data_IF_703693728190
#
_entry.id   IF_703693728190
#
_cell.length_a   1.000
_cell.length_b   1.000
_cell.length_c   1.000
_cell.angle_alpha   90.00
_cell.angle_beta   90.00
_cell.angle_gamma   90.00
#
_symmetry.space_group_name_H-M   'P 1'
#
loop_
_entity.id
_entity.type
_entity.pdbx_description
1 polymer ?
#
# COMPACT_ATOMS: atom_id res chain seq x y z
N UNK A 1 -73.76 -6.30 -59.19
CA UNK A 1 -72.97 -6.01 -60.31
C UNK A 1 -72.57 -4.63 -59.88
N UNK A 2 -71.15 -4.34 -59.24
CA UNK A 2 -70.75 -3.03 -59.02
C UNK A 2 -70.72 -2.27 -60.34
N UNK A 3 -71.00 -1.13 -60.36
CA UNK A 3 -70.44 0.34 -61.61
C UNK A 3 -69.34 0.36 -61.30
N UNK A 4 -68.80 -0.08 -62.78
CA UNK A 4 -67.32 0.48 -62.92
C UNK A 4 -67.27 1.81 -63.42
N UNK A 5 -67.01 2.64 -62.68
CA UNK A 5 -66.69 3.81 -62.91
C UNK A 5 -65.53 4.09 -63.75
N UNK A 6 -65.80 4.87 -65.41
CA UNK A 6 -65.04 5.20 -66.06
C UNK A 6 -64.05 6.11 -65.78
N UNK A 7 -62.69 6.08 -65.68
CA UNK A 7 -61.40 7.44 -65.60
C UNK A 7 -61.76 8.31 -66.60
N UNK A 8 -61.67 9.42 -66.49
CA UNK A 8 -61.70 10.87 -67.56
C UNK A 8 -60.76 10.82 -67.74
N UNK A 9 -60.11 11.18 -69.14
CA UNK A 9 -59.05 12.03 -69.50
C UNK A 9 -58.92 13.13 -68.92
N UNK A 10 -57.64 13.49 -67.78
CA UNK A 10 -57.56 14.34 -67.04
C UNK A 10 -57.30 14.63 -65.89
N UNK A 11 -57.77 13.35 -65.10
CA UNK A 11 -57.62 13.37 -63.39
C UNK A 11 -56.32 13.49 -63.39
N UNK A 12 -55.98 14.32 -62.23
CA UNK A 12 -54.87 14.05 -61.83
C UNK A 12 -54.93 13.14 -60.61
N UNK A 13 -53.56 12.05 -60.34
CA UNK A 13 -53.46 10.82 -59.95
C UNK A 13 -53.36 11.07 -58.66
N UNK A 14 -54.66 11.02 -57.56
CA UNK A 14 -54.70 10.87 -56.16
C UNK A 14 -54.09 10.33 -55.30
N UNK A 15 -52.65 9.45 -55.71
CA UNK A 15 -51.58 9.03 -55.19
C UNK A 15 -50.70 10.19 -55.67
N UNK A 16 -49.85 11.14 -54.56
CA UNK A 16 -48.78 11.45 -54.59
C UNK A 16 -47.84 10.84 -54.38
N UNK A 17 -46.61 10.21 -55.33
CA UNK A 17 -45.77 9.71 -55.02
C UNK A 17 -45.08 10.13 -53.91
N UNK A 18 -44.77 9.78 -52.66
CA UNK A 18 -43.90 10.47 -51.88
C UNK A 18 -42.68 9.73 -52.26
N UNK A 19 -41.74 10.66 -52.27
CA UNK A 19 -39.90 10.10 -52.59
C UNK A 19 -39.85 9.14 -51.21
N UNK A 20 -39.65 8.03 -51.46
CA UNK A 20 -38.87 7.33 -50.58
C UNK A 20 -37.80 7.63 -50.18
N UNK A 21 -37.12 7.83 -48.96
CA UNK A 21 -36.05 8.79 -48.67
C UNK A 21 -34.93 7.40 -48.78
N UNK A 22 -33.82 7.98 -49.16
CA UNK A 22 -32.48 6.88 -49.90
C UNK A 22 -32.21 6.01 -48.17
N UNK A 23 -32.32 4.47 -48.49
CA UNK A 23 -31.99 3.81 -47.09
C UNK A 23 -30.69 3.93 -46.98
N UNK A 24 -30.82 4.78 -46.16
CA UNK A 24 -29.26 4.15 -45.44
C UNK A 24 -29.04 3.51 -44.60
N UNK A 25 -28.59 2.58 -45.61
CA UNK A 25 -28.03 1.23 -44.93
C UNK A 25 -26.98 0.86 -44.49
N UNK A 26 -25.96 1.81 -45.33
CA UNK A 26 -24.73 1.82 -45.09
C UNK A 26 -24.14 2.36 -43.33
N UNK A 27 -24.99 3.41 -42.92
CA UNK A 27 -24.99 3.96 -41.59
C UNK A 27 -25.05 3.03 -40.56
N UNK A 28 -26.28 2.42 -40.34
CA UNK A 28 -26.19 1.19 -39.56
C UNK A 28 -25.34 -0.19 -38.89
N UNK A 29 -24.67 -0.39 -40.30
CA UNK A 29 -23.13 -1.11 -40.16
C UNK A 29 -21.92 -0.69 -39.41
N UNK A 30 -21.75 0.45 -40.20
CA UNK A 30 -20.44 1.41 -39.45
C UNK A 30 -20.92 2.14 -37.78
N UNK A 31 -22.34 2.23 -37.49
CA UNK A 31 -22.55 2.40 -35.96
C UNK A 31 -22.16 1.33 -35.20
N UNK A 32 -23.05 0.26 -35.91
CA UNK A 32 -22.61 -1.47 -35.35
C UNK A 32 -20.96 -1.34 -34.74
N UNK A 33 -20.05 -1.01 -36.13
CA UNK A 33 -18.75 -1.44 -35.84
C UNK A 33 -18.28 -0.96 -34.85
N UNK A 34 -18.41 0.69 -34.86
CA UNK A 34 -18.09 1.48 -34.04
C UNK A 34 -18.56 1.39 -32.26
N UNK A 35 -19.74 0.72 -32.10
CA UNK A 35 -20.44 0.31 -30.89
C UNK A 35 -19.45 -0.72 -30.23
N UNK A 36 -19.02 -2.15 -31.45
CA UNK A 36 -18.28 -2.82 -30.91
C UNK A 36 -16.92 -2.73 -30.33
N UNK A 37 -16.53 -1.87 -31.21
CA UNK A 37 -15.16 -1.83 -30.98
C UNK A 37 -15.11 -0.51 -29.26
N UNK A 38 -16.16 0.28 -29.25
CA UNK A 38 -16.34 0.92 -28.53
C UNK A 38 -16.35 0.24 -27.19
N UNK A 39 -17.17 -0.97 -27.03
CA UNK A 39 -17.72 -1.87 -25.91
C UNK A 39 -16.30 -3.32 -25.27
N UNK A 40 -15.55 -3.40 -27.13
CA UNK A 40 -14.23 -4.23 -26.90
C UNK A 40 -13.15 -2.60 -25.85
N UNK A 41 -13.20 -1.69 -26.20
CA UNK A 41 -12.53 -1.12 -26.04
C UNK A 41 -12.67 -0.41 -24.36
N UNK A 42 -13.79 -0.29 -23.60
CA UNK A 42 -14.45 -0.31 -22.56
C UNK A 42 -14.18 -1.66 -21.44
N UNK A 43 -14.39 -2.69 -22.03
CA UNK A 43 -13.82 -3.94 -21.52
C UNK A 43 -12.86 -3.86 -21.13
N UNK A 44 -11.82 -3.67 -22.37
CA UNK A 44 -10.41 -3.88 -21.76
C UNK A 44 -9.50 -2.50 -20.83
N UNK A 45 -10.14 -1.44 -20.99
CA UNK A 45 -9.96 -0.38 -19.68
C UNK A 45 -10.51 -0.71 -18.32
N UNK A 46 -11.52 -1.38 -18.37
CA UNK A 46 -12.30 -2.49 -16.58
C UNK A 46 -11.49 -3.42 -16.48
N UNK A 47 -10.83 -4.24 -17.52
CA UNK A 47 -9.99 -5.13 -17.00
C UNK A 47 -8.73 -4.73 -16.45
N UNK A 48 -7.95 -3.97 -17.31
CA UNK A 48 -6.48 -3.20 -16.64
C UNK A 48 -6.67 -2.63 -15.67
N UNK A 49 -7.85 -1.41 -15.00
CA UNK A 49 -8.78 -1.10 -14.33
C UNK A 49 -8.36 -1.96 -12.96
N UNK A 50 -9.26 -2.80 -12.86
CA UNK A 50 -9.51 -3.91 -11.97
C UNK A 50 -7.77 -4.41 -11.53
N UNK A 51 -6.89 -4.66 -12.72
CA UNK A 51 -5.77 -5.59 -12.40
C UNK A 51 -5.26 -4.66 -11.31
N UNK A 52 -4.61 -3.16 -11.99
CA UNK A 52 -3.99 -2.22 -11.48
C UNK A 52 -4.53 -1.96 -9.76
N UNK A 53 -5.71 -2.53 -9.53
CA UNK A 53 -6.19 -1.97 -8.53
C UNK A 53 -6.17 -3.14 -7.22
N UNK A 54 -6.44 -3.95 -7.95
CA UNK A 54 -5.93 -5.47 -7.09
C UNK A 54 -4.43 -5.62 -6.57
N UNK A 55 -3.61 -5.05 -7.82
CA UNK A 55 -2.11 -4.75 -7.00
C UNK A 55 -2.09 -4.05 -6.29
N UNK A 56 -2.53 -2.40 -6.39
CA UNK A 56 -2.46 -1.77 -5.40
C UNK A 56 -2.45 -1.73 -4.05
N UNK A 57 -4.22 -2.31 -4.57
CA UNK A 57 -4.57 -3.22 -2.93
C UNK A 57 -3.57 -3.94 -1.96
N UNK A 58 -3.05 -4.93 -2.79
CA UNK A 58 -2.31 -5.85 -2.26
C UNK A 58 -0.87 -5.15 -1.76
N UNK A 59 -0.53 -4.59 -2.93
CA UNK A 59 1.01 -3.21 -2.42
C UNK A 59 0.56 -2.90 -0.87
N UNK A 60 -0.93 -1.90 -1.18
CA UNK A 60 -0.68 -1.11 0.18
C UNK A 60 -0.78 -1.93 1.15
N UNK A 61 -1.79 -3.27 1.51
CA UNK A 61 -1.43 -4.24 2.38
C UNK A 61 -0.55 -4.99 3.15
N UNK A 62 0.78 -4.76 2.42
CA UNK A 62 1.97 -5.18 2.39
C UNK A 62 2.68 -4.30 3.24
N UNK A 63 2.54 -3.02 2.51
CA UNK A 63 3.16 -2.04 3.44
C UNK A 63 2.63 -1.29 4.72
N UNK A 64 1.49 -1.60 5.11
CA UNK A 64 1.20 -1.27 6.30
C UNK A 64 1.48 -2.46 7.18
N UNK A 65 1.83 -4.03 6.27
CA UNK A 65 1.79 -4.69 7.17
C UNK A 65 3.54 -4.70 7.69
N UNK A 66 4.46 -3.99 6.94
CA UNK A 66 5.48 -4.09 7.10
C UNK A 66 5.96 -2.73 8.35
N UNK A 67 5.03 -1.30 7.97
CA UNK A 67 5.05 -0.74 9.01
C UNK A 67 4.06 -1.00 10.19
N UNK A 68 3.43 -1.73 10.24
CA UNK A 68 2.72 -1.81 11.63
C UNK A 68 3.72 -2.74 12.25
N UNK A 69 4.66 -3.80 11.74
CA UNK A 69 5.72 -4.72 11.97
C UNK A 69 6.93 -3.66 12.90
N UNK A 70 7.35 -2.57 12.12
CA UNK A 70 8.51 -2.01 12.37
C UNK A 70 8.08 -0.87 13.04
N UNK A 71 7.16 -0.20 13.60
CA UNK A 71 6.59 0.73 14.45
C UNK A 71 6.37 -0.54 15.66
N UNK A 72 5.97 -1.40 15.74
CA UNK A 72 5.41 -2.19 16.88
C UNK A 72 6.96 -2.62 17.58
N UNK A 73 7.92 -3.15 16.82
CA UNK A 73 9.58 -3.54 16.95
C UNK A 73 9.98 -1.85 17.71
N UNK A 74 10.05 -0.82 17.13
CA UNK A 74 10.92 0.25 17.36
C UNK A 74 10.07 0.40 18.75
N UNK A 75 8.67 0.51 18.75
CA UNK A 75 8.52 0.91 20.64
C UNK A 75 9.19 -0.06 21.29
N UNK A 76 9.33 -1.35 21.13
CA UNK A 76 9.94 -2.35 21.97
C UNK A 76 11.27 -1.65 21.86
N UNK A 77 11.93 -1.91 21.11
CA UNK A 77 13.25 -1.42 21.26
C UNK A 77 13.74 0.12 21.86
N UNK A 78 13.20 0.68 21.62
CA UNK A 78 13.07 1.91 22.46
C UNK A 78 12.92 2.31 23.89
N UNK A 79 11.34 1.19 24.38
CA UNK A 79 11.04 1.05 25.75
C UNK A 79 12.51 -0.06 26.27
N UNK A 80 12.69 0.68 27.05
CA UNK A 80 13.96 0.21 28.27
C UNK A 80 13.89 -0.29 29.54
N UNK A 81 13.78 -1.26 30.18
CA UNK A 81 13.51 -1.46 31.46
C UNK A 81 14.25 -2.39 32.05
N UNK A 82 15.26 -1.67 32.94
CA UNK A 82 16.52 -1.82 33.33
C UNK A 82 16.81 -3.12 34.18
N UNK A 83 15.25 -3.65 35.35
CA UNK A 83 15.25 -4.86 36.19
C UNK A 83 14.79 -5.87 35.09
N UNK A 84 14.74 -6.00 33.84
CA UNK A 84 14.33 -7.22 32.91
C UNK A 84 15.48 -7.15 31.72
N UNK A 85 16.47 -6.43 31.85
CA UNK A 85 17.68 -6.47 30.90
C UNK A 85 18.18 -7.41 30.11
N UNK A 86 18.37 -8.63 31.01
CA UNK A 86 17.99 -10.38 29.61
C UNK A 86 17.00 -10.42 28.94
N UNK A 87 15.74 -10.49 28.95
CA UNK A 87 14.45 -10.24 28.51
C UNK A 87 14.40 -9.25 27.16
N UNK A 88 14.99 -7.87 27.65
CA UNK A 88 15.28 -7.44 27.10
C UNK A 88 16.16 -7.85 25.69
N UNK A 89 17.26 -8.42 26.08
CA UNK A 89 18.13 -8.42 24.93
C UNK A 89 17.95 -9.89 24.04
N UNK A 90 16.90 -11.02 24.80
CA UNK A 90 16.32 -11.90 23.94
C UNK A 90 15.94 -11.54 23.55
N UNK A 91 14.40 -10.89 23.39
CA UNK A 91 13.58 -10.14 22.79
C UNK A 91 13.63 -9.33 21.48
N UNK A 92 14.71 -8.62 21.53
CA UNK A 92 15.27 -8.28 20.54
C UNK A 92 16.38 -9.37 19.01
N UNK A 93 17.07 -10.18 20.10
CA UNK A 93 17.41 -10.96 19.09
C UNK A 93 16.52 -11.68 18.54
N UNK A 94 15.92 -12.31 18.95
CA UNK A 94 14.58 -13.21 18.70
C UNK A 94 13.51 -12.40 17.06
N UNK A 95 13.81 -11.44 17.34
CA UNK A 95 13.14 -10.20 15.85
C UNK A 95 14.16 -10.02 15.02
N UNK A 96 15.79 -9.95 15.60
CA UNK A 96 16.85 -10.18 14.82
C UNK A 96 17.50 -10.57 13.95
N UNK A 97 17.58 -10.24 12.46
CA UNK A 97 18.42 -10.84 11.38
C UNK A 97 19.61 -10.88 10.66
N UNK A 98 20.07 -10.96 9.76
CA UNK A 98 21.22 -10.18 9.13
C UNK A 98 22.27 -10.07 9.74
N UNK A 99 22.84 -8.50 9.22
CA UNK A 99 24.32 -8.07 9.91
C UNK A 99 23.47 -7.50 11.64
N UNK A 100 22.44 -7.14 11.69
CA UNK A 100 21.81 -6.63 12.87
C UNK A 100 22.01 -7.59 14.20
N UNK A 101 21.31 -8.68 14.18
CA UNK A 101 21.96 -10.09 14.20
C UNK A 101 23.11 -10.17 14.78
N UNK A 102 23.63 -10.74 14.20
CA UNK A 102 25.28 -10.12 13.82
C UNK A 102 26.06 -9.49 14.67
N UNK A 103 25.67 -7.99 14.84
CA UNK A 103 26.64 -7.13 15.45
C UNK A 103 25.65 -7.22 17.24
N UNK A 104 24.26 -7.37 17.05
CA UNK A 104 23.47 -7.03 18.49
C UNK A 104 23.79 -8.31 19.07
N UNK A 105 24.40 -9.83 18.53
CA UNK A 105 24.80 -10.59 19.60
C UNK A 105 26.49 -10.68 19.76
N UNK A 106 27.41 -10.04 19.34
CA UNK A 106 28.38 -9.64 19.43
C UNK A 106 28.84 -8.71 20.53
N UNK A 107 27.89 -7.48 20.93
CA UNK A 107 27.40 -6.45 21.49
C UNK A 107 26.68 -6.59 22.72
N UNK A 108 26.31 -8.01 22.49
CA UNK A 108 25.31 -8.47 24.10
C UNK A 108 25.12 -8.14 25.35
N UNK A 109 26.30 -8.66 25.68
CA UNK A 109 26.73 -8.16 26.94
C UNK A 109 27.25 -6.84 27.67
N UNK A 110 27.63 -6.11 26.47
CA UNK A 110 27.76 -4.52 26.16
C UNK A 110 26.21 -3.72 26.27
N UNK A 111 25.41 -4.13 25.83
CA UNK A 111 23.74 -3.54 25.51
C UNK A 111 23.43 -4.01 27.08
N UNK A 112 23.22 -5.58 27.21
CA UNK A 112 23.05 -5.77 28.28
C UNK A 112 23.19 -4.94 29.88
N UNK A 113 24.95 -4.48 29.95
CA UNK A 113 25.16 -3.57 30.94
C UNK A 113 24.85 -2.20 30.87
N UNK A 114 24.93 -1.82 29.36
CA UNK A 114 24.32 -0.17 29.54
C UNK A 114 22.91 -0.38 29.61
N UNK A 115 21.69 -0.90 29.58
CA UNK A 115 19.90 -1.04 29.78
C UNK A 115 19.98 -1.47 31.35
N UNK A 116 20.75 -1.86 32.14
CA UNK A 116 20.84 -2.80 33.18
C UNK A 116 21.49 -1.20 34.56
N UNK A 117 22.31 -0.69 33.58
CA UNK A 117 22.54 1.26 33.88
C UNK A 117 21.46 2.09 33.98
N UNK A 118 20.74 1.75 32.49
CA UNK A 118 20.17 3.14 32.22
C UNK A 118 18.53 3.16 33.26
N UNK A 119 18.06 4.44 33.08
CA UNK A 119 16.86 5.32 33.60
C UNK A 119 15.74 3.99 32.90
N UNK A 120 14.97 3.81 33.42
CA UNK A 120 13.36 3.29 32.62
C UNK A 120 13.21 4.46 32.46
N UNK A 121 13.14 3.93 30.66
CA UNK A 121 12.41 4.73 29.14
C UNK A 121 11.33 3.96 28.70
N UNK A 122 9.94 4.72 28.29
CA UNK A 122 9.27 4.57 27.68
C UNK A 122 9.51 5.43 25.85
N UNK A 123 9.87 4.34 25.28
CA UNK A 123 9.03 4.92 23.79
C UNK A 123 8.05 4.99 23.35
N UNK A 124 7.95 5.73 22.46
CA UNK A 124 6.91 6.00 21.64
C UNK A 124 6.97 6.35 20.33
N UNK A 125 6.78 5.68 19.35
CA UNK A 125 7.13 6.03 17.93
C UNK A 125 6.00 7.40 17.33
N UNK A 126 6.80 8.37 16.71
CA UNK A 126 5.96 9.52 16.21
C UNK A 126 5.29 9.10 14.86
N UNK A 127 6.28 9.30 14.21
CA UNK A 127 6.21 8.74 12.43
C UNK A 127 7.04 7.44 12.08
N UNK A 128 6.23 7.15 10.75
CA UNK A 128 6.88 5.56 10.35
C UNK A 128 6.40 5.98 8.97
N UNK A 129 7.43 5.81 7.80
CA UNK A 129 7.15 5.94 6.06
C UNK A 129 8.27 4.69 6.23
N UNK A 130 7.66 3.79 5.13
CA UNK A 130 8.64 2.76 4.29
C UNK A 130 8.86 4.10 2.96
N UNK A 131 10.16 3.90 2.90
CA UNK A 131 11.47 4.68 2.07
C UNK A 131 11.27 3.60 0.71
N UNK A 132 11.63 2.00 0.42
CA UNK A 132 11.55 1.58 -0.65
C UNK A 132 11.28 -0.03 -0.03
N UNK A 133 10.80 -0.52 -1.13
CA UNK A 133 11.21 -2.14 -1.55
C UNK A 133 12.48 -2.29 -2.04
N UNK A 134 13.21 -3.08 -2.04
CA UNK A 134 14.17 -3.90 -2.31
C UNK A 134 13.83 -5.00 -3.15
N UNK A 135 14.88 -5.08 -3.98
CA UNK A 135 15.13 -6.44 -4.97
C UNK A 135 14.54 -7.94 -4.04
N UNK A 136 15.41 -8.14 -3.18
CA UNK A 136 15.51 -9.31 -2.07
C UNK A 136 14.22 -9.44 -1.59
N UNK A 137 13.09 -8.54 -1.34
CA UNK A 137 11.96 -8.35 -1.00
C UNK A 137 12.04 -8.13 0.86
N UNK A 138 13.19 -7.47 0.86
CA UNK A 138 13.19 -6.35 2.06
C UNK A 138 12.63 -5.34 2.07
N UNK A 139 12.30 -4.66 2.93
CA UNK A 139 11.82 -2.62 3.14
C UNK A 139 12.13 -2.46 4.16
N UNK A 140 13.19 -0.94 3.30
CA UNK A 140 13.82 -0.18 4.52
C UNK A 140 12.71 1.16 4.61
N UNK A 141 12.56 1.23 5.89
CA UNK A 141 11.38 1.79 6.45
C UNK A 141 12.54 2.83 7.47
N UNK A 142 12.06 4.06 7.43
CA UNK A 142 12.39 5.24 8.45
C UNK A 142 11.11 5.51 9.64
N UNK A 143 12.31 5.81 10.99
CA UNK A 143 10.99 5.76 11.92
C UNK A 143 11.60 6.68 12.84
N UNK A 144 10.44 7.72 13.41
CA UNK A 144 10.68 8.85 14.22
C UNK A 144 10.50 8.47 15.24
N UNK A 145 10.83 8.44 16.65
CA UNK A 145 10.84 7.71 17.98
C UNK A 145 10.76 8.89 19.24
N UNK A 146 10.34 9.33 19.93
CA UNK A 146 10.25 9.70 20.91
C UNK A 146 10.87 9.15 22.12
N UNK A 147 11.95 9.33 22.78
CA UNK A 147 11.99 8.34 24.40
C UNK A 147 11.66 9.22 25.26
N UNK A 148 10.88 8.95 26.21
CA UNK A 148 10.69 9.79 27.67
C UNK A 148 11.29 8.56 28.66
N UNK A 149 12.18 9.65 29.67
CA UNK A 149 13.04 9.03 30.40
C UNK A 149 12.58 9.77 31.71
N UNK A 150 12.10 9.22 32.43
CA UNK A 150 12.09 9.72 34.23
C UNK A 150 13.44 10.31 34.94
N UNK A 151 13.48 11.24 35.15
CA UNK A 151 14.89 11.38 36.47
C UNK A 151 14.43 10.47 37.65
N UNK A 152 15.40 10.30 38.26
CA UNK A 152 15.36 9.62 40.25
C UNK A 152 14.39 9.91 40.97
N UNK A 153 14.54 11.55 40.65
CA UNK A 153 14.00 12.73 41.86
C UNK A 153 12.24 12.62 41.16
N UNK A 154 12.43 12.01 40.05
CA UNK A 154 10.40 11.83 39.19
C UNK A 154 10.45 12.89 38.96
N UNK A 155 11.11 14.05 39.20
CA UNK A 155 10.59 15.67 39.02
C UNK A 155 10.51 16.36 37.32
N UNK A 156 11.27 15.17 36.68
CA UNK A 156 12.09 15.83 35.54
C UNK A 156 11.73 14.87 34.61
N UNK A 157 11.09 14.88 33.36
CA UNK A 157 10.63 14.18 32.22
C UNK A 157 11.66 14.46 31.26
N UNK A 158 12.91 13.86 30.69
CA UNK A 158 13.81 13.97 29.56
C UNK A 158 13.02 13.64 28.31
N UNK A 159 12.50 14.04 27.58
CA UNK A 159 12.26 13.71 25.99
C UNK A 159 13.14 13.87 24.88
N UNK A 160 13.26 12.50 24.41
CA UNK A 160 14.64 12.92 23.07
C UNK A 160 13.98 11.83 21.71
N UNK A 161 13.92 13.28 20.41
CA UNK A 161 13.22 12.54 19.71
C UNK A 161 14.84 11.77 18.98
N UNK A 162 14.65 10.75 18.09
CA UNK A 162 15.34 10.11 17.33
C UNK A 162 15.19 9.70 16.16
N UNK A 163 15.59 9.64 15.21
CA UNK A 163 15.50 9.05 14.10
C UNK A 163 16.14 7.87 13.39
N UNK A 164 15.52 6.66 12.95
CA UNK A 164 15.75 5.16 12.34
C UNK A 164 15.75 4.55 11.27
N UNK A 165 16.91 4.24 10.76
CA UNK A 165 16.48 3.52 9.06
C UNK A 165 16.82 2.10 9.75
N UNK A 166 15.20 1.59 9.31
CA UNK A 166 15.43 0.15 9.74
C UNK A 166 14.86 -0.70 8.36
N UNK A 167 15.79 -1.63 8.22
CA UNK A 167 15.78 -2.92 7.00
C UNK A 167 14.84 -3.84 7.75
N UNK A 168 13.29 -3.97 7.09
CA UNK A 168 12.69 -5.21 7.62
C UNK A 168 12.63 -6.30 6.05
N UNK A 169 12.84 -7.64 6.78
CA UNK A 169 12.82 -8.67 6.22
C UNK A 169 12.10 -9.86 6.56
N UNK A 170 11.43 -10.69 5.70
CA UNK A 170 10.21 -11.81 5.95
C UNK A 170 11.05 -13.22 6.11
N UNK A 171 11.84 -13.47 6.92
CA UNK A 171 12.34 -14.94 7.45
C UNK A 171 11.24 -15.85 7.55
N UNK A 172 11.00 -16.80 6.71
CA UNK A 172 9.50 -17.74 6.48
C UNK A 172 8.22 -16.93 7.06
N UNK A 173 7.68 -17.20 7.64
CA UNK A 173 6.13 -16.19 7.65
C UNK A 173 6.42 -15.16 9.35
N UNK A 174 7.40 -14.64 9.03
CA UNK A 174 7.65 -13.50 10.33
C UNK A 174 8.77 -12.37 9.72
N UNK A 175 7.96 -11.52 10.03
CA UNK A 175 9.10 -10.31 9.50
C UNK A 175 10.15 -10.04 10.88
N UNK A 176 11.40 -9.62 10.24
CA UNK A 176 12.65 -9.58 11.42
C UNK A 176 13.43 -8.49 10.95
N UNK A 177 14.19 -7.48 11.89
CA UNK A 177 14.81 -6.84 11.55
C UNK A 177 16.56 -7.18 10.78
N UNK A 178 16.63 -7.03 9.52
CA UNK A 178 17.75 -7.09 9.42
C UNK A 178 19.00 -6.37 9.38
N UNK A 179 18.60 -4.94 9.40
CA UNK A 179 19.62 -3.83 9.50
C UNK A 179 19.07 -2.54 10.20
N UNK A 180 19.67 -2.08 11.47
CA UNK A 180 19.21 -0.92 12.55
C UNK A 180 20.09 0.10 12.39
N UNK A 181 20.08 1.47 12.12
CA UNK A 181 20.84 2.58 12.37
C UNK A 181 19.77 3.44 12.86
N UNK A 182 20.38 4.39 13.82
CA UNK A 182 20.25 5.69 13.70
C UNK A 182 20.39 6.83 13.02
N UNK A 183 19.82 7.81 12.60
CA UNK A 183 20.03 8.53 11.50
C UNK A 183 20.08 10.03 12.66
N UNK A 184 21.46 10.37 12.49
CA UNK A 184 21.77 12.13 12.94
C UNK A 184 21.16 13.08 11.80
#
# INVERSE_FOLDING_TARGET
>A
MSPRRKFTPGERPLLVERPVPPRQGWLVPLAATVAAVLMVAAISVCALMWGSHESRARAASRDREVLTYVTGFMTQFTSIDPFHANDYVNRILAQATGDFAKQYEKNANEILLQVARAEPATGSVLDAGLERWNDDGSANVMVATAITTKSPDEKQVLENANRWAATATQEGNQWKISNLQQVI
#
